data_IF_789124775831
#
_entry.id   IF_789124775831
#
_cell.length_a   1.000
_cell.length_b   1.000
_cell.length_c   1.000
_cell.angle_alpha   90.00
_cell.angle_beta   90.00
_cell.angle_gamma   90.00
#
_symmetry.space_group_name_H-M   'P 1'
#
loop_
_entity.id
_entity.type
_entity.pdbx_description
1 polymer ?
#
# COMPACT_ATOMS: atom_id res chain seq x y z
N UNK A 1 37.75 -1.60 -29.25
CA UNK A 1 37.26 -2.27 -28.16
C UNK A 1 36.11 -1.71 -27.45
N UNK A 2 35.00 -1.97 -27.08
CA UNK A 2 34.32 -1.35 -26.90
C UNK A 2 33.64 -2.04 -25.41
N UNK A 3 33.83 -1.35 -24.52
CA UNK A 3 33.95 -2.08 -23.37
C UNK A 3 32.20 -2.01 -22.92
N UNK A 4 31.45 -2.97 -23.27
CA UNK A 4 29.92 -3.11 -22.61
C UNK A 4 29.29 -2.63 -21.05
N UNK A 5 29.31 -1.89 -20.83
CA UNK A 5 29.09 -1.95 -19.23
C UNK A 5 27.76 -2.32 -18.93
N UNK A 6 27.47 -3.85 -18.44
CA UNK A 6 26.01 -4.29 -18.37
C UNK A 6 25.79 -3.88 -16.26
N UNK A 7 24.07 -3.46 -16.53
CA UNK A 7 24.04 -2.62 -15.32
C UNK A 7 23.96 -3.66 -14.56
N UNK A 8 24.43 -3.20 -13.22
CA UNK A 8 24.76 -3.78 -12.07
C UNK A 8 23.78 -4.46 -11.12
N UNK A 9 22.14 -4.44 -11.95
CA UNK A 9 20.94 -4.56 -11.06
C UNK A 9 20.72 -6.26 -11.52
N UNK A 10 21.44 -6.81 -12.39
CA UNK A 10 21.58 -7.54 -13.00
C UNK A 10 22.25 -8.91 -12.40
N UNK A 11 23.40 -8.71 -12.24
CA UNK A 11 24.12 -9.09 -10.77
C UNK A 11 23.98 -9.72 -9.74
N UNK A 12 23.43 -8.66 -9.33
CA UNK A 12 22.93 -8.52 -7.90
C UNK A 12 22.03 -9.51 -7.67
N UNK A 13 20.57 -9.47 -8.42
CA UNK A 13 19.33 -10.24 -8.50
C UNK A 13 20.22 -11.48 -8.47
N UNK A 14 21.11 -12.08 -9.30
CA UNK A 14 21.71 -13.26 -9.70
C UNK A 14 22.85 -13.74 -8.49
N UNK A 15 23.38 -13.06 -7.84
CA UNK A 15 23.81 -13.65 -6.64
C UNK A 15 23.18 -13.68 -5.12
N UNK A 16 21.95 -12.97 -4.76
CA UNK A 16 21.12 -13.11 -4.05
C UNK A 16 20.22 -14.81 -4.39
N UNK A 17 20.09 -14.85 -5.67
CA UNK A 17 19.25 -15.82 -5.71
C UNK A 17 20.24 -17.26 -5.53
N UNK A 18 21.38 -17.18 -5.74
CA UNK A 18 22.32 -18.24 -5.66
C UNK A 18 22.87 -18.16 -4.31
N UNK A 19 22.42 -17.33 -3.37
CA UNK A 19 22.90 -17.47 -2.07
C UNK A 19 21.24 -18.22 -1.39
N UNK A 20 20.47 -18.08 -1.70
CA UNK A 20 19.17 -19.04 -1.69
C UNK A 20 18.97 -19.98 -1.80
N UNK A 21 19.49 -20.19 -3.02
CA UNK A 21 19.96 -21.78 -2.89
C UNK A 21 20.79 -22.39 -2.66
N UNK A 22 21.79 -22.10 -2.32
CA UNK A 22 22.67 -22.81 -1.52
C UNK A 22 22.43 -23.32 0.34
N UNK A 23 21.43 -22.32 0.76
CA UNK A 23 20.95 -22.80 1.78
C UNK A 23 19.83 -23.41 1.97
N UNK A 24 19.54 -24.39 0.53
CA UNK A 24 18.28 -25.20 1.05
C UNK A 24 18.93 -26.46 0.34
N UNK A 25 19.04 -27.68 1.55
CA UNK A 25 19.93 -28.93 1.22
C UNK A 25 18.41 -30.04 0.46
N UNK A 26 18.48 -30.13 -0.79
CA UNK A 26 17.43 -30.64 -1.22
C UNK A 26 16.68 -30.57 -2.14
N UNK A 27 16.17 -29.09 -2.27
CA UNK A 27 15.17 -29.13 -3.69
C UNK A 27 16.03 -28.84 -4.67
N UNK A 28 15.66 -29.58 -5.81
CA UNK A 28 15.75 -29.21 -7.24
C UNK A 28 14.71 -28.39 -7.37
N UNK A 29 14.89 -27.20 -7.45
CA UNK A 29 13.44 -25.89 -7.82
C UNK A 29 13.47 -26.15 -9.76
N UNK A 30 12.52 -26.55 -10.02
CA UNK A 30 12.22 -26.84 -11.68
C UNK A 30 12.85 -25.21 -12.11
N UNK A 31 13.35 -25.05 -12.79
CA UNK A 31 13.48 -23.82 -13.78
C UNK A 31 12.02 -23.08 -14.11
N UNK A 32 10.79 -23.95 -14.65
CA UNK A 32 9.26 -23.10 -14.52
C UNK A 32 9.02 -22.80 -13.45
N UNK A 33 9.02 -23.20 -12.03
CA UNK A 33 9.24 -22.27 -10.67
C UNK A 33 9.92 -21.28 -10.80
N UNK A 34 11.15 -20.70 -11.51
CA UNK A 34 11.87 -19.52 -11.26
C UNK A 34 10.88 -18.24 -12.34
N UNK A 35 9.96 -18.51 -12.64
CA UNK A 35 9.34 -17.29 -14.01
C UNK A 35 7.94 -17.54 -13.30
N UNK A 36 7.65 -17.81 -12.00
CA UNK A 36 6.51 -17.82 -11.71
C UNK A 36 6.54 -16.20 -10.93
N UNK A 37 5.55 -15.14 -10.49
CA UNK A 37 5.64 -14.14 -9.87
C UNK A 37 6.12 -15.02 -8.13
N UNK A 38 7.06 -14.03 -7.25
CA UNK A 38 7.12 -15.08 -5.74
C UNK A 38 5.40 -14.35 -5.64
N UNK A 39 4.69 -15.72 -5.71
CA UNK A 39 3.58 -15.40 -4.92
C UNK A 39 3.93 -15.98 -3.51
N UNK A 40 3.22 -14.97 -2.22
CA UNK A 40 3.41 -15.19 -1.49
C UNK A 40 1.81 -16.71 -1.12
N UNK A 41 2.68 -17.78 -1.12
CA UNK A 41 2.00 -18.89 -0.77
C UNK A 41 1.23 -19.14 0.61
N UNK A 42 -0.05 -19.54 1.13
CA UNK A 42 -0.28 -19.56 2.32
C UNK A 42 0.68 -19.67 3.48
N UNK A 43 1.75 -21.03 2.85
CA UNK A 43 2.74 -20.95 3.61
C UNK A 43 3.83 -20.18 4.22
N UNK A 44 3.89 -19.24 2.78
CA UNK A 44 4.90 -18.15 3.27
C UNK A 44 4.23 -16.79 4.00
N UNK A 45 2.81 -17.12 3.69
CA UNK A 45 2.44 -16.10 4.88
C UNK A 45 2.12 -16.47 6.33
N UNK A 46 2.04 -17.40 6.55
CA UNK A 46 2.28 -18.03 8.17
C UNK A 46 3.94 -17.65 8.66
N UNK A 47 4.76 -17.80 7.52
CA UNK A 47 5.98 -17.29 8.19
C UNK A 47 6.14 -16.17 8.53
N UNK A 48 5.21 -14.87 7.80
CA UNK A 48 5.68 -13.55 8.46
C UNK A 48 5.64 -12.95 9.84
N UNK A 49 6.86 -12.08 9.84
CA UNK A 49 6.85 -11.87 11.37
C UNK A 49 5.43 -11.54 11.71
N UNK A 50 4.70 -11.32 12.63
CA UNK A 50 4.16 -10.75 13.17
C UNK A 50 4.78 -9.36 13.92
N UNK A 51 3.78 -8.01 13.56
CA UNK A 51 4.19 -6.69 14.75
C UNK A 51 4.73 -6.67 15.82
N UNK A 52 5.98 -6.45 15.85
CA UNK A 52 6.99 -6.59 16.92
C UNK A 52 6.42 -5.87 17.80
N UNK A 53 6.67 -5.57 18.95
CA UNK A 53 6.37 -4.35 20.42
C UNK A 53 7.18 -3.03 19.84
N UNK A 54 8.80 -3.56 19.35
CA UNK A 54 9.91 -2.69 19.14
C UNK A 54 9.45 -1.54 17.50
N UNK A 55 8.74 -2.17 16.99
CA UNK A 55 8.25 -1.71 15.30
C UNK A 55 6.75 -0.90 15.83
N UNK A 56 6.05 -1.29 16.69
CA UNK A 56 4.96 -1.28 17.43
C UNK A 56 4.69 0.59 18.44
N UNK A 57 6.07 0.27 19.31
CA UNK A 57 6.37 1.40 19.71
C UNK A 57 6.68 1.87 19.05
N UNK A 58 7.69 2.57 17.86
CA UNK A 58 7.95 3.26 16.97
C UNK A 58 6.85 3.82 16.35
N UNK A 59 6.09 2.72 15.57
CA UNK A 59 4.58 3.93 15.08
C UNK A 59 4.20 4.57 15.55
N UNK A 60 3.30 3.53 17.05
CA UNK A 60 2.83 5.02 18.11
C UNK A 60 3.73 6.14 18.04
N UNK A 61 5.09 6.40 18.06
CA UNK A 61 5.73 7.47 18.21
C UNK A 61 5.85 8.51 17.11
N UNK A 62 5.16 7.69 15.92
CA UNK A 62 5.04 8.59 14.82
C UNK A 62 4.05 8.96 14.53
N UNK A 63 3.10 8.37 15.36
CA UNK A 63 1.54 9.19 15.45
C UNK A 63 0.72 7.83 14.73
N UNK A 64 0.84 6.72 14.93
CA UNK A 64 -0.37 5.86 14.41
C UNK A 64 -1.24 5.90 15.38
N UNK A 65 -1.96 5.53 15.62
CA UNK A 65 -3.07 5.50 16.80
C UNK A 65 -3.97 3.68 16.58
N UNK A 66 -3.77 3.07 18.38
CA UNK A 66 -3.76 2.29 18.32
C UNK A 66 -4.56 0.65 17.18
N UNK A 67 -5.78 1.79 16.78
CA UNK A 67 -6.53 0.92 15.82
C UNK A 67 -6.06 0.81 14.56
N UNK A 68 -4.97 1.32 14.17
CA UNK A 68 -4.17 1.21 12.91
C UNK A 68 -3.52 -0.33 13.24
N UNK A 69 -2.56 0.01 14.47
CA UNK A 69 -1.39 -0.93 15.01
C UNK A 69 -2.17 -2.05 14.94
N UNK A 70 -3.16 -2.24 15.84
CA UNK A 70 -3.92 -3.26 16.13
C UNK A 70 -4.56 -3.99 14.90
N UNK A 71 -4.86 -3.20 13.56
CA UNK A 71 -5.30 -3.63 12.66
C UNK A 71 -4.21 -4.21 11.23
N UNK A 72 -2.66 -4.05 11.64
CA UNK A 72 -1.56 -4.10 11.07
C UNK A 72 -0.80 -5.76 11.49
N UNK A 73 -1.33 -6.91 10.51
CA UNK A 73 -1.21 -8.14 11.16
C UNK A 73 0.41 -8.24 11.25
N UNK A 74 1.69 -7.81 10.20
CA UNK A 74 2.62 -8.23 10.43
C UNK A 74 4.17 -7.11 9.49
N UNK A 75 5.15 -7.29 9.98
CA UNK A 75 6.65 -6.21 9.62
C UNK A 75 6.54 -6.25 8.81
N UNK A 76 5.83 -7.13 7.93
CA UNK A 76 6.12 -6.74 6.11
C UNK A 76 4.93 -5.84 5.73
N UNK A 77 3.50 -5.89 6.30
CA UNK A 77 3.02 -4.87 6.20
C UNK A 77 2.86 -3.51 6.71
N UNK A 78 3.73 -3.47 7.37
CA UNK A 78 3.87 -1.73 8.55
C UNK A 78 4.89 -1.48 7.47
N UNK A 79 5.98 -2.32 7.10
CA UNK A 79 7.16 -1.55 5.74
C UNK A 79 5.92 -1.31 4.85
N UNK A 80 5.78 -1.96 4.33
CA UNK A 80 4.87 -1.23 3.07
C UNK A 80 3.92 0.06 3.85
N UNK A 81 3.29 0.42 4.52
CA UNK A 81 3.06 1.60 4.76
C UNK A 81 4.01 2.79 5.01
N UNK A 82 5.34 2.06 5.61
CA UNK A 82 6.22 3.36 6.01
C UNK A 82 7.04 3.67 4.84
N UNK A 83 7.24 2.80 3.73
CA UNK A 83 7.67 3.06 2.36
C UNK A 83 6.76 3.85 1.67
N UNK A 84 5.83 3.52 1.95
CA UNK A 84 4.64 5.20 1.13
C UNK A 84 4.70 6.17 1.54
N UNK A 85 4.98 6.13 3.01
CA UNK A 85 5.54 7.50 3.67
C UNK A 85 3.74 8.00 4.07
N UNK A 86 3.13 7.03 4.56
CA UNK A 86 1.52 7.11 5.21
C UNK A 86 1.75 7.92 6.40
N UNK A 87 0.76 9.04 6.60
CA UNK A 87 0.39 9.75 8.00
C UNK A 87 -0.94 9.52 8.42
N UNK A 88 -1.19 8.82 9.29
CA UNK A 88 -1.80 9.04 10.24
C UNK A 88 -2.60 10.17 10.93
N UNK A 89 -4.25 10.00 9.86
CA UNK A 89 -5.49 10.94 10.80
C UNK A 89 -6.73 10.04 11.05
N UNK A 90 -7.73 10.59 10.68
CA UNK A 90 -9.23 10.52 10.57
C UNK A 90 -9.85 11.29 9.94
N UNK A 91 -10.66 10.27 8.91
CA UNK A 91 -11.26 10.52 7.75
C UNK A 91 -12.84 10.11 7.88
N UNK A 92 -13.46 10.95 7.84
CA UNK A 92 -14.70 10.04 7.85
C UNK A 92 -15.70 9.79 9.25
N UNK A 93 -14.97 9.72 10.42
CA UNK A 93 -15.22 9.34 11.76
C UNK A 93 -14.38 7.68 11.70
N UNK A 94 -13.31 7.33 11.01
CA UNK A 94 -12.39 6.38 10.64
C UNK A 94 -11.07 6.62 10.56
N UNK A 95 -9.75 6.25 11.02
CA UNK A 95 -8.52 6.43 11.00
C UNK A 95 -8.42 5.56 9.96
N UNK A 96 -7.34 6.06 9.67
CA UNK A 96 -6.72 6.32 8.22
C UNK A 96 -5.27 6.65 7.99
N UNK A 97 -4.57 5.78 7.28
CA UNK A 97 -3.39 6.23 7.11
C UNK A 97 -3.43 7.29 5.15
N UNK A 98 -3.07 8.53 5.18
CA UNK A 98 -3.12 9.00 4.11
C UNK A 98 -2.27 9.67 3.43
N UNK A 99 -1.61 9.95 2.15
CA UNK A 99 -0.56 10.61 1.60
C UNK A 99 -0.77 11.98 1.52
N UNK A 100 0.39 12.27 1.64
CA UNK A 100 0.90 13.75 1.68
C UNK A 100 1.24 14.63 0.63
N UNK A 101 1.72 13.39 -0.23
CA UNK A 101 2.47 13.79 -1.69
C UNK A 101 1.42 13.82 -2.94
N UNK A 102 0.14 13.96 -2.81
CA UNK A 102 -1.16 14.18 -3.51
C UNK A 102 -0.97 15.53 -4.16
N UNK A 103 -0.39 15.39 -5.26
CA UNK A 103 -1.09 17.08 -6.18
C UNK A 103 -2.69 17.20 -6.17
N UNK A 104 -3.02 17.70 -5.29
CA UNK A 104 -4.67 17.97 -5.59
C UNK A 104 -5.12 19.19 -6.87
N UNK A 105 -4.18 19.55 -7.49
CA UNK A 105 -4.14 20.57 -8.48
C UNK A 105 -4.32 19.98 -10.03
N UNK A 106 -3.27 18.81 -9.57
CA UNK A 106 -3.14 17.88 -10.50
C UNK A 106 -4.46 17.71 -11.67
N UNK A 107 -4.58 18.36 -13.10
CA UNK A 107 -5.72 18.08 -14.10
C UNK A 107 -5.24 16.69 -14.48
N UNK A 108 -6.24 15.51 -14.65
CA UNK A 108 -6.08 14.54 -15.61
C UNK A 108 -6.01 14.97 -17.31
N UNK A 109 -5.71 14.09 -18.22
CA UNK A 109 -5.31 14.57 -19.39
C UNK A 109 -6.73 14.46 -20.12
N UNK A 110 -7.32 13.47 -20.29
CA UNK A 110 -8.97 13.22 -20.26
C UNK A 110 -10.11 14.33 -20.59
N UNK A 111 -10.14 14.80 -18.99
CA UNK A 111 -11.20 15.69 -18.84
C UNK A 111 -10.92 17.43 -18.05
N UNK A 112 -10.01 17.17 -18.20
CA UNK A 112 -9.29 18.50 -17.62
C UNK A 112 -9.71 18.78 -15.66
N UNK A 113 -9.95 17.76 -15.01
CA UNK A 113 -10.27 17.79 -13.84
C UNK A 113 -9.21 17.60 -12.92
N UNK A 114 -9.43 18.50 -12.22
CA UNK A 114 -8.42 18.56 -10.77
C UNK A 114 -8.64 17.13 -10.18
N UNK A 115 -7.44 16.70 -9.31
CA UNK A 115 -7.42 15.85 -8.23
C UNK A 115 -8.43 16.14 -7.01
N UNK A 116 -8.66 17.59 -7.07
CA UNK A 116 -9.69 17.67 -5.58
C UNK A 116 -10.58 17.88 -6.34
N UNK A 117 -11.01 18.14 -7.68
CA UNK A 117 -12.10 18.18 -7.84
C UNK A 117 -12.75 16.72 -8.48
N UNK A 118 -11.90 15.51 -8.49
CA UNK A 118 -12.13 14.13 -8.62
C UNK A 118 -13.06 13.76 -7.18
N UNK A 119 -11.79 14.24 -6.02
CA UNK A 119 -12.23 13.91 -4.49
C UNK A 119 -13.51 14.39 -4.39
N UNK A 120 -13.93 15.68 -4.55
CA UNK A 120 -15.28 16.22 -4.23
C UNK A 120 -16.14 15.45 -4.83
N UNK A 121 -16.27 14.62 -6.15
CA UNK A 121 -17.08 13.82 -6.88
C UNK A 121 -16.94 12.48 -6.45
N UNK A 122 -16.52 12.44 -5.05
CA UNK A 122 -16.24 10.90 -4.62
C UNK A 122 -15.32 9.90 -5.49
N UNK A 123 -14.37 10.51 -6.26
CA UNK A 123 -13.49 9.44 -7.11
C UNK A 123 -11.96 9.84 -6.30
N UNK A 124 -11.44 8.45 -6.46
CA UNK A 124 -10.10 8.82 -6.17
C UNK A 124 -9.06 9.81 -7.15
N UNK A 125 -8.01 10.09 -6.14
CA UNK A 125 -7.32 11.18 -7.11
C UNK A 125 -6.16 10.14 -7.88
N UNK A 126 -4.91 11.26 -9.05
CA UNK A 126 -4.66 10.19 -9.63
C UNK A 126 -2.92 10.44 -9.09
N UNK A 127 -2.48 9.16 -9.12
CA UNK A 127 -0.59 9.54 -8.93
C UNK A 127 0.14 10.32 -9.77
N UNK A 128 1.52 10.81 -9.53
CA UNK A 128 2.30 11.28 -10.70
C UNK A 128 2.01 11.04 -12.09
N UNK A 129 1.94 9.82 -12.06
CA UNK A 129 1.88 8.80 -13.22
C UNK A 129 0.03 8.62 -13.94
N UNK A 130 -0.84 9.37 -13.13
CA UNK A 130 -1.78 9.53 -13.46
C UNK A 130 -2.53 8.12 -13.14
N UNK A 131 -2.38 7.45 -12.55
CA UNK A 131 -3.22 6.30 -12.12
C UNK A 131 -3.70 6.33 -10.52
N UNK A 132 -4.33 5.47 -10.33
CA UNK A 132 -6.14 6.08 -9.49
C UNK A 132 -5.43 5.91 -8.21
N UNK A 133 -5.44 6.25 -6.97
CA UNK A 133 -5.12 6.21 -5.41
C UNK A 133 -6.13 5.47 -5.14
N UNK A 134 -5.58 4.21 -4.47
CA UNK A 134 -6.31 2.43 -3.94
C UNK A 134 -6.67 2.91 -2.31
N UNK A 135 -7.92 2.56 -1.74
CA UNK A 135 -7.96 2.39 -0.40
C UNK A 135 -7.85 1.06 -0.42
N UNK A 136 -7.66 0.64 0.88
CA UNK A 136 -7.02 -0.81 1.38
C UNK A 136 -7.43 -0.58 2.71
N UNK A 137 -8.72 -1.41 3.38
CA UNK A 137 -9.02 -1.97 4.42
C UNK A 137 -7.34 -2.53 4.94
N UNK A 138 -6.99 -1.61 6.63
CA UNK A 138 -5.94 -2.84 6.97
C UNK A 138 -6.51 -3.57 7.58
N UNK A 139 -6.22 -4.67 7.52
CA UNK A 139 -6.36 -5.95 8.03
C UNK A 139 -7.74 -6.63 7.52
N UNK A 140 -7.92 -6.31 6.36
CA UNK A 140 -9.65 -7.16 6.12
C UNK A 140 -10.44 -6.53 6.10
N UNK A 141 -10.88 -6.02 7.48
CA UNK A 141 -12.48 -6.05 7.94
C UNK A 141 -12.60 -4.77 7.32
N UNK A 142 -14.18 -4.73 7.16
CA UNK A 142 -15.41 -3.57 7.00
C UNK A 142 -15.02 -2.12 7.78
N UNK A 143 -14.73 -2.77 9.24
CA UNK A 143 -15.16 -1.73 10.22
C UNK A 143 -13.46 -1.11 10.28
N UNK A 144 -12.03 -1.97 9.79
CA UNK A 144 -11.15 -1.59 9.92
C UNK A 144 -10.63 -0.21 9.35
N UNK A 145 -9.64 0.38 9.75
CA UNK A 145 -8.92 1.57 9.57
C UNK A 145 -8.40 1.75 7.74
N UNK A 146 -8.42 2.77 6.77
CA UNK A 146 -8.24 2.86 5.61
C UNK A 146 -6.51 3.24 5.24
N UNK A 147 -5.99 2.68 4.26
CA UNK A 147 -4.86 3.32 3.79
C UNK A 147 -5.12 3.33 2.33
N UNK A 148 -4.62 4.38 1.68
CA UNK A 148 -4.35 5.43 0.80
C UNK A 148 -2.76 4.85 -0.44
N UNK A 149 -3.18 4.13 -1.25
CA UNK A 149 -1.60 3.23 -1.37
C UNK A 149 -2.00 3.51 -3.41
N UNK A 150 -0.87 3.77 -4.08
CA UNK A 150 -0.63 3.83 -5.45
C UNK A 150 -1.34 2.29 -5.60
N UNK A 151 -1.42 2.48 -7.26
CA UNK A 151 -1.52 0.75 -7.68
C UNK A 151 -0.47 -0.23 -7.33
N UNK A 152 1.22 0.73 -7.55
CA UNK A 152 2.26 0.02 -7.48
C UNK A 152 2.49 -0.73 -6.01
N UNK A 153 2.22 0.51 -5.20
CA UNK A 153 1.94 0.08 -3.56
C UNK A 153 1.55 -1.16 -2.95
N UNK A 154 0.24 -0.86 -3.85
CA UNK A 154 -0.98 -1.88 -2.95
C UNK A 154 -0.63 -3.93 -3.77
N UNK A 155 -0.17 -3.68 -4.95
CA UNK A 155 -0.10 -4.94 -5.71
C UNK A 155 1.34 -5.28 -5.93
N UNK A 156 2.26 -4.74 -6.07
CA UNK A 156 3.30 -5.24 -6.60
C UNK A 156 4.47 -5.78 -6.08
N UNK A 157 5.47 -6.39 -6.26
CA UNK A 157 6.64 -6.91 -5.65
C UNK A 157 6.29 -8.04 -4.81
N UNK A 158 4.79 -8.65 -4.62
CA UNK A 158 4.46 -9.22 -4.08
C UNK A 158 3.66 -9.09 -3.22
N UNK A 159 3.51 -7.42 -2.34
CA UNK A 159 2.66 -6.64 -1.30
C UNK A 159 1.10 -7.27 -1.75
N UNK A 160 0.89 -7.30 -2.73
CA UNK A 160 -0.87 -7.84 -2.69
C UNK A 160 -1.32 -8.85 -2.04
N UNK A 161 -0.12 -10.17 -2.06
CA UNK A 161 -0.03 -11.18 -0.88
C UNK A 161 0.16 -11.01 0.84
N UNK A 162 0.86 -10.20 1.36
CA UNK A 162 1.00 -9.50 2.38
C UNK A 162 -0.20 -8.67 2.50
N UNK A 163 -0.56 -7.81 1.71
CA UNK A 163 -1.80 -7.46 2.11
C UNK A 163 -3.18 -7.49 2.32
N UNK A 164 -3.06 -9.03 1.28
CA UNK A 164 -4.79 -9.27 1.40
C UNK A 164 -4.15 -11.35 1.54
N UNK A 165 -4.84 -11.93 2.66
CA UNK A 165 -5.14 -13.32 2.80
C UNK A 165 -6.10 -13.80 1.57
N UNK A 166 -5.71 -14.11 0.88
CA UNK A 166 -6.58 -14.82 -0.40
C UNK A 166 -7.09 -16.05 0.10
N UNK A 167 -6.71 -16.75 1.04
CA UNK A 167 -6.98 -17.96 1.49
C UNK A 167 -8.63 -18.03 2.71
N UNK A 168 -8.63 -16.62 3.24
CA UNK A 168 -10.01 -16.27 3.71
C UNK A 168 -11.00 -15.50 2.81
N UNK A 169 -12.27 -15.94 3.14
CA UNK A 169 -13.25 -15.55 1.96
C UNK A 169 -13.05 -14.16 2.39
N UNK A 170 -13.33 -12.82 1.37
CA UNK A 170 -13.26 -11.47 2.35
C UNK A 170 -14.20 -11.12 2.58
N UNK A 171 -14.47 -10.84 4.24
CA UNK A 171 -15.29 -9.91 5.19
C UNK A 171 -16.25 -8.89 4.23
N UNK A 172 -15.50 -8.17 2.84
CA UNK A 172 -15.37 -6.33 2.99
C UNK A 172 -16.94 -6.84 1.11
N UNK A 173 -18.09 -6.28 1.75
CA UNK A 173 -18.20 -6.37 0.53
C UNK A 173 -18.54 -5.25 -0.44
N UNK A 174 -18.58 -5.63 -1.98
CA UNK A 174 -17.99 -5.03 -2.76
C UNK A 174 -19.16 -3.77 -3.15
N UNK A 175 -20.08 -3.60 -2.55
CA UNK A 175 -20.90 -2.75 -2.90
C UNK A 175 -21.10 -1.64 -1.95
N UNK A 176 -21.06 -1.99 -0.88
CA UNK A 176 -20.78 -1.05 0.68
C UNK A 176 -19.31 -0.39 0.81
N UNK A 177 -18.21 -1.52 0.04
CA UNK A 177 -17.16 -0.49 -0.05
C UNK A 177 -16.89 0.53 -1.15
N UNK A 178 -17.90 0.58 -2.06
CA UNK A 178 -18.30 1.27 -3.18
C UNK A 178 -18.50 2.38 -2.45
N UNK A 179 -19.83 2.33 -1.65
CA UNK A 179 -19.78 3.42 -0.93
C UNK A 179 -19.02 4.58 -0.32
N UNK A 180 -18.32 3.51 0.89
CA UNK A 180 -17.82 3.87 1.57
C UNK A 180 -16.59 4.84 1.02
N UNK A 181 -15.72 4.23 0.04
CA UNK A 181 -14.93 4.58 -0.84
C UNK A 181 -15.37 6.32 -1.45
N UNK A 182 -15.98 6.33 -1.77
CA UNK A 182 -17.11 7.74 -2.72
C UNK A 182 -17.05 8.36 -1.30
N UNK A 183 -17.52 8.32 0.14
CA UNK A 183 -17.97 9.07 1.09
C UNK A 183 -16.59 9.26 1.46
N UNK A 184 -16.06 8.92 1.54
CA UNK A 184 -14.22 8.62 1.79
C UNK A 184 -13.75 10.14 1.11
N UNK A 185 -13.81 9.84 -0.27
CA UNK A 185 -12.63 10.85 -1.14
C UNK A 185 -13.37 12.32 -1.00
N UNK A 186 -15.11 12.17 -0.56
CA UNK A 186 -15.28 13.34 -0.64
C UNK A 186 -15.25 13.97 0.93
N UNK A 187 -15.00 13.51 2.10
CA UNK A 187 -14.62 13.78 3.42
C UNK A 187 -12.70 14.52 3.04
N UNK A 188 -12.49 13.79 2.27
CA UNK A 188 -10.89 13.76 2.12
C UNK A 188 -10.68 14.99 1.43
N UNK A 189 -11.72 15.65 0.43
CA UNK A 189 -11.80 16.83 -0.59
C UNK A 189 -11.37 17.65 0.68
N UNK A 190 -12.80 17.41 1.50
CA UNK A 190 -13.00 18.72 2.62
C UNK A 190 -11.96 19.14 3.20
N UNK A 191 -11.29 18.42 3.98
CA UNK A 191 -10.29 18.28 4.39
C UNK A 191 -9.14 19.04 3.88
N UNK A 192 -8.79 18.75 2.73
CA UNK A 192 -8.25 19.50 1.93
C UNK A 192 -8.42 20.54 2.12
N UNK A 193 -9.59 21.11 1.32
CA UNK A 193 -9.90 23.27 1.33
C UNK A 193 -10.06 23.65 2.81
N UNK A 194 -10.52 22.48 3.71
CA UNK A 194 -10.36 23.69 4.95
C UNK A 194 -8.66 24.08 5.35
N UNK A 195 -7.74 22.91 5.53
CA UNK A 195 -6.16 23.05 5.05
C UNK A 195 -5.77 24.35 4.31
N UNK A 196 -6.16 24.78 3.00
CA UNK A 196 -5.85 25.50 2.18
C UNK A 196 -6.77 26.46 2.72
N UNK A 197 -7.70 26.93 3.45
CA UNK A 197 -8.17 27.99 3.73
C UNK A 197 -7.46 28.62 5.20
N UNK A 198 -7.37 27.68 6.28
CA UNK A 198 -6.22 28.05 7.46
C UNK A 198 -5.08 28.67 7.27
N UNK A 199 -4.13 27.60 6.22
CA UNK A 199 -2.96 28.42 5.45
C UNK A 199 -3.00 29.72 4.82
N UNK A 200 -4.10 29.69 4.66
CA UNK A 200 -4.22 31.29 3.94
C UNK A 200 -4.37 32.20 4.83
N UNK A 201 -4.66 32.41 6.35
CA UNK A 201 -4.98 33.35 7.00
C UNK A 201 -3.64 33.54 7.56
#
# INVERSE_FOLDING_TARGET
MKIEIFPISRLEATCQLALLARNMPGRTMDIAELDKPFGLTQENREKLAPLSNETRDRLEGDGYPDTILDAIDSEAEARIYEEARLEATEVNGKDALIRTDIDYDKTDDVFGESNLDRMKAGRPPLDADGNKIELHHIGQKPASPLAELTGAEHRSNGNDNILHNKLKESEIDRADFGREREDYWKARAQQVENQRLEGNT
#
